data_IF_290942329295
#
_entry.id   IF_290942329295
#
_cell.length_a   1.000
_cell.length_b   1.000
_cell.length_c   1.000
_cell.angle_alpha   90.00
_cell.angle_beta   90.00
_cell.angle_gamma   90.00
#
_symmetry.space_group_name_H-M   'P 1'
#
loop_
_entity.id
_entity.type
_entity.pdbx_description
1 polymer ?
#
# COMPACT_ATOMS: atom_id res chain seq x y z
N UNK A 1 81.31 48.80 -2.34
CA UNK A 1 80.93 47.72 -1.30
C UNK A 1 81.67 48.46 0.19
N UNK A 2 82.85 49.14 0.48
CA UNK A 2 82.94 49.39 1.84
C UNK A 2 82.21 50.19 2.64
N UNK A 3 81.26 51.19 2.00
CA UNK A 3 80.74 52.00 2.59
C UNK A 3 79.26 51.63 2.92
N UNK A 4 78.80 50.58 2.55
CA UNK A 4 77.57 49.88 2.85
C UNK A 4 77.34 48.76 4.29
N UNK A 5 78.86 48.26 4.65
CA UNK A 5 79.26 47.79 5.24
C UNK A 5 79.41 48.49 6.74
N UNK A 6 80.29 49.83 6.91
CA UNK A 6 80.27 50.62 7.61
C UNK A 6 79.20 51.45 8.49
N UNK A 7 77.89 51.23 7.97
CA UNK A 7 76.61 51.80 8.03
C UNK A 7 75.88 50.84 8.71
N UNK A 8 76.44 49.78 8.73
CA UNK A 8 75.57 48.84 9.95
C UNK A 8 75.44 49.35 11.37
N UNK A 9 74.65 49.19 12.12
CA UNK A 9 74.00 50.06 12.96
C UNK A 9 74.55 50.64 14.20
N UNK A 10 75.95 50.75 14.07
CA UNK A 10 77.04 51.71 15.08
C UNK A 10 77.59 52.79 14.06
N UNK A 11 77.13 52.66 12.43
CA UNK A 11 77.59 53.96 11.67
C UNK A 11 77.79 55.45 11.73
N UNK A 12 76.29 55.49 12.62
CA UNK A 12 75.84 57.18 13.01
C UNK A 12 76.75 57.54 14.50
N UNK A 13 76.97 56.52 15.70
CA UNK A 13 77.83 57.33 16.39
C UNK A 13 79.42 56.79 15.99
N UNK A 14 79.60 55.93 15.57
CA UNK A 14 81.51 56.06 14.62
C UNK A 14 81.30 57.27 14.00
N UNK A 15 80.75 57.63 13.06
CA UNK A 15 80.52 59.15 12.00
C UNK A 15 80.68 60.24 12.95
N UNK A 16 79.77 59.74 14.45
CA UNK A 16 80.00 61.35 15.04
C UNK A 16 81.36 61.15 16.02
N UNK A 17 81.62 59.95 16.22
CA UNK A 17 83.17 59.90 16.75
C UNK A 17 84.04 60.56 16.15
N UNK A 18 84.24 60.06 14.64
CA UNK A 18 84.85 60.90 13.62
C UNK A 18 85.24 62.48 13.46
N UNK A 19 83.84 62.56 13.16
CA UNK A 19 83.72 64.04 13.38
C UNK A 19 84.18 64.84 14.45
N UNK A 20 83.72 64.59 15.89
CA UNK A 20 84.57 64.53 17.00
C UNK A 20 85.83 64.75 17.09
N UNK A 21 86.94 63.92 16.66
CA UNK A 21 88.11 64.08 16.66
C UNK A 21 88.52 64.97 15.43
N UNK A 22 87.84 65.41 14.22
CA UNK A 22 88.24 66.24 13.56
C UNK A 22 88.44 67.69 14.31
N UNK A 23 87.15 68.05 15.22
CA UNK A 23 87.43 69.55 15.58
C UNK A 23 88.67 69.65 16.71
N UNK A 24 88.84 68.51 17.38
CA UNK A 24 90.10 68.43 18.09
C UNK A 24 91.39 68.45 17.49
N UNK A 25 91.53 68.38 16.46
CA UNK A 25 93.00 68.87 15.33
C UNK A 25 92.72 69.86 14.66
N UNK A 26 91.58 70.51 14.16
CA UNK A 26 91.26 72.21 14.14
C UNK A 26 91.85 73.25 14.92
N UNK A 27 91.44 74.71 14.84
CA UNK A 27 91.29 75.48 15.29
C UNK A 27 89.68 76.22 15.59
N UNK A 28 89.55 75.29 16.00
CA UNK A 28 87.54 75.84 16.13
C UNK A 28 87.58 76.38 18.03
N UNK A 29 86.69 77.08 17.60
CA UNK A 29 86.39 77.70 18.95
C UNK A 29 85.89 76.14 20.37
N UNK A 30 85.73 76.48 21.46
CA UNK A 30 86.11 75.44 22.38
C UNK A 30 84.36 75.01 22.68
N UNK A 31 83.55 75.80 22.49
CA UNK A 31 82.14 75.63 22.67
C UNK A 31 81.80 74.38 21.49
N UNK A 32 82.18 74.42 20.06
CA UNK A 32 82.17 73.65 19.27
C UNK A 32 82.10 72.03 19.10
N UNK A 33 83.84 72.04 20.02
CA UNK A 33 84.01 70.53 20.44
C UNK A 33 83.31 70.44 21.68
N UNK A 34 83.08 70.83 22.42
CA UNK A 34 81.79 70.27 23.28
C UNK A 34 80.86 69.90 23.10
N UNK A 35 80.29 70.59 22.76
CA UNK A 35 79.00 70.54 21.62
C UNK A 35 79.11 69.01 20.67
N UNK A 36 80.04 68.79 20.16
CA UNK A 36 80.25 67.62 19.32
C UNK A 36 80.71 66.54 20.49
N UNK A 37 81.75 66.70 21.19
CA UNK A 37 81.34 65.45 22.12
C UNK A 37 80.20 64.98 22.70
N UNK A 38 79.19 65.85 22.97
CA UNK A 38 78.05 66.02 23.52
C UNK A 38 76.42 65.29 22.51
N UNK A 39 77.00 65.36 21.06
CA UNK A 39 76.39 64.66 20.19
C UNK A 39 77.32 63.36 20.11
N UNK A 40 78.27 63.17 20.21
CA UNK A 40 78.96 61.59 20.24
C UNK A 40 78.22 60.91 21.67
N UNK A 41 78.28 61.51 22.76
CA UNK A 41 77.56 60.75 24.00
C UNK A 41 76.00 60.48 23.39
N UNK A 42 75.05 61.04 22.91
CA UNK A 42 73.90 61.23 22.56
C UNK A 42 73.75 60.16 21.76
N UNK A 43 74.69 60.10 20.76
CA UNK A 43 74.51 59.38 19.76
C UNK A 43 74.92 57.66 19.68
N UNK A 44 75.74 57.63 21.27
CA UNK A 44 76.17 56.12 21.54
C UNK A 44 75.29 55.77 22.36
N UNK A 45 74.78 56.44 23.55
CA UNK A 45 73.30 56.26 24.38
C UNK A 45 72.38 55.57 23.24
N UNK A 46 71.48 56.84 22.40
CA UNK A 46 70.94 56.56 21.47
C UNK A 46 71.02 54.92 20.51
N UNK A 47 71.75 54.72 20.57
CA UNK A 47 72.48 53.22 19.91
C UNK A 47 72.10 52.59 21.17
N UNK A 48 72.63 52.31 22.12
CA UNK A 48 72.79 51.49 23.18
C UNK A 48 71.36 51.52 23.80
N UNK A 49 70.54 52.26 23.54
CA UNK A 49 69.37 52.66 23.45
C UNK A 49 68.12 51.98 22.82
N UNK A 50 68.10 51.99 21.50
CA UNK A 50 67.94 51.62 20.38
C UNK A 50 68.09 49.72 20.23
N UNK A 51 69.24 49.30 20.85
CA UNK A 51 69.72 48.11 20.98
C UNK A 51 69.15 47.28 22.59
N UNK A 52 68.84 47.83 23.10
CA UNK A 52 68.49 47.33 24.63
C UNK A 52 66.92 47.16 24.65
N UNK A 53 66.51 48.19 24.58
CA UNK A 53 64.97 48.73 24.60
C UNK A 53 64.10 48.92 22.91
N UNK A 54 64.76 48.93 21.67
CA UNK A 54 64.21 48.64 20.48
C UNK A 54 63.08 47.55 20.50
N UNK A 55 62.63 48.01 19.98
CA UNK A 55 61.26 47.20 19.33
C UNK A 55 61.65 45.28 19.07
N UNK A 56 62.19 44.82 19.95
CA UNK A 56 62.32 43.14 19.70
C UNK A 56 61.21 42.64 20.05
N UNK A 57 60.22 42.29 18.84
CA UNK A 57 59.37 40.98 18.75
C UNK A 57 60.21 39.75 18.72
N UNK A 58 60.44 39.58 19.84
CA UNK A 58 61.41 38.26 20.16
C UNK A 58 61.31 36.97 18.92
N UNK A 59 62.22 36.77 18.67
CA UNK A 59 62.77 35.90 17.53
C UNK A 59 61.81 34.76 18.09
N UNK A 60 61.62 33.88 19.24
CA UNK A 60 60.76 32.98 19.31
C UNK A 60 59.20 33.47 19.41
N UNK A 61 58.54 34.40 19.70
CA UNK A 61 57.25 35.17 19.32
C UNK A 61 56.73 34.77 17.90
N UNK A 62 57.74 35.25 16.73
CA UNK A 62 57.61 35.19 15.47
C UNK A 62 57.90 33.62 15.00
N UNK A 63 58.28 33.69 15.64
CA UNK A 63 58.93 31.62 15.26
C UNK A 63 57.26 31.00 15.37
N UNK A 64 56.87 31.30 16.97
CA UNK A 64 55.68 30.78 17.32
C UNK A 64 54.34 30.85 16.66
N UNK A 65 54.17 32.08 16.22
CA UNK A 65 52.68 32.48 15.57
C UNK A 65 53.16 31.71 14.22
N UNK A 66 54.13 31.72 13.86
CA UNK A 66 54.45 31.19 12.03
C UNK A 66 54.28 30.05 12.36
N UNK A 67 54.79 29.23 13.25
CA UNK A 67 53.97 27.34 13.62
C UNK A 67 52.45 27.91 13.41
N UNK A 68 51.50 28.26 14.72
CA UNK A 68 50.12 28.18 14.01
C UNK A 68 49.86 28.73 13.36
N UNK A 69 49.93 29.61 12.43
CA UNK A 69 49.92 29.94 11.30
C UNK A 69 49.99 29.15 10.14
N UNK A 70 50.83 27.96 10.34
CA UNK A 70 51.26 26.85 9.93
C UNK A 70 49.88 25.75 9.66
N UNK A 71 50.29 25.52 11.13
CA UNK A 71 49.47 24.62 11.38
C UNK A 71 47.63 24.77 11.42
N UNK A 72 47.57 26.21 11.58
CA UNK A 72 45.76 26.72 10.97
C UNK A 72 45.79 26.48 9.40
N UNK A 73 46.99 27.06 8.74
CA UNK A 73 46.55 26.76 7.26
C UNK A 73 46.43 25.24 6.79
N UNK A 74 47.57 24.27 7.36
CA UNK A 74 47.67 23.09 7.18
C UNK A 74 46.01 22.13 7.30
N UNK A 75 45.14 22.73 8.61
CA UNK A 75 44.29 22.25 9.07
C UNK A 75 42.93 22.82 8.49
N UNK A 76 42.70 23.84 8.09
CA UNK A 76 42.12 24.58 7.04
C UNK A 76 41.67 23.99 5.73
N UNK A 77 43.12 23.92 4.98
CA UNK A 77 43.08 23.09 3.85
C UNK A 77 42.77 21.61 3.92
N UNK A 78 42.69 21.23 5.06
CA UNK A 78 42.06 19.76 5.11
C UNK A 78 40.72 19.89 5.35
N UNK A 79 40.08 21.09 6.09
CA UNK A 79 38.56 21.44 6.79
C UNK A 79 38.09 21.23 4.99
N UNK A 80 38.55 22.34 4.14
CA UNK A 80 38.24 22.71 2.69
C UNK A 80 38.08 21.42 1.97
N UNK A 81 39.09 20.86 2.16
CA UNK A 81 38.92 19.34 1.18
C UNK A 81 38.26 18.37 1.38
N UNK A 82 37.90 18.51 3.03
CA UNK A 82 36.67 17.38 3.42
C UNK A 82 35.22 17.67 3.34
N UNK A 83 34.58 19.18 3.27
CA UNK A 83 33.60 20.08 3.03
C UNK A 83 33.49 20.09 1.41
N UNK A 84 34.36 19.71 0.47
CA UNK A 84 34.13 19.75 -0.85
C UNK A 84 33.96 18.18 -1.34
N UNK A 85 34.50 17.33 -0.13
CA UNK A 85 34.60 15.83 -0.32
C UNK A 85 32.93 15.53 0.11
N UNK A 86 32.32 15.87 0.81
CA UNK A 86 30.93 15.60 1.28
C UNK A 86 29.85 16.33 0.44
N UNK A 87 30.22 17.57 -0.02
CA UNK A 87 29.11 18.26 -0.59
C UNK A 87 29.07 17.45 -2.57
N UNK A 88 30.14 17.12 -2.78
CA UNK A 88 30.21 16.47 -3.61
C UNK A 88 29.70 14.46 -3.11
N UNK A 89 29.77 14.11 -1.89
CA UNK A 89 28.88 12.91 -1.92
C UNK A 89 27.76 13.13 -1.55
N UNK A 90 26.87 14.68 -1.02
CA UNK A 90 25.59 15.07 -0.73
C UNK A 90 25.12 14.83 -2.18
N UNK A 91 25.37 15.59 -3.03
CA UNK A 91 25.08 15.66 -4.27
C UNK A 91 24.92 14.18 -5.08
N UNK A 92 25.55 13.56 -5.00
CA UNK A 92 25.36 12.34 -5.73
C UNK A 92 24.03 11.68 -4.90
N UNK A 93 24.09 11.63 -4.00
CA UNK A 93 23.16 11.02 -3.14
C UNK A 93 21.93 11.34 -3.04
N UNK A 94 21.71 12.61 -3.34
CA UNK A 94 20.64 13.67 -3.97
C UNK A 94 20.42 13.39 -5.49
N UNK A 95 21.03 13.43 -6.10
CA UNK A 95 20.93 12.72 -7.92
C UNK A 95 20.17 11.58 -7.94
N UNK A 96 20.73 10.64 -7.12
CA UNK A 96 20.21 9.14 -6.83
C UNK A 96 19.02 8.76 -6.81
N UNK A 97 18.61 9.71 -5.27
CA UNK A 97 17.82 9.65 -4.75
C UNK A 97 16.36 10.18 -5.90
N UNK A 98 16.52 11.38 -6.12
CA UNK A 98 15.68 11.79 -7.84
C UNK A 98 14.98 10.75 -8.60
N UNK A 99 16.87 10.51 -9.59
CA UNK A 99 16.25 9.18 -9.91
C UNK A 99 15.51 8.35 -9.78
N UNK A 100 15.57 7.92 -8.26
CA UNK A 100 14.62 6.65 -7.84
C UNK A 100 13.38 6.99 -7.56
N UNK A 101 13.24 8.34 -7.07
CA UNK A 101 11.46 9.10 -6.88
C UNK A 101 11.34 8.99 -8.47
N UNK A 102 11.75 9.37 -9.16
CA UNK A 102 11.22 9.86 -10.56
C UNK A 102 10.89 8.46 -11.23
N UNK A 103 11.30 7.54 -10.86
CA UNK A 103 11.25 6.36 -11.92
C UNK A 103 9.47 5.31 -10.75
N UNK A 104 9.89 5.75 -9.65
CA UNK A 104 8.61 5.34 -8.61
C UNK A 104 7.73 6.08 -8.93
N UNK A 105 7.36 7.17 -8.93
CA UNK A 105 6.63 8.44 -9.54
C UNK A 105 5.53 7.73 -10.71
N UNK A 106 6.75 7.62 -11.97
CA UNK A 106 6.09 7.44 -12.84
C UNK A 106 5.62 5.76 -12.82
N UNK A 107 6.02 4.81 -12.62
CA UNK A 107 5.41 3.52 -11.95
C UNK A 107 4.20 3.62 -11.51
N UNK A 108 3.93 4.46 -10.58
CA UNK A 108 2.61 4.64 -9.98
C UNK A 108 1.92 5.27 -10.42
N UNK A 109 2.32 6.35 -11.32
CA UNK A 109 1.38 6.93 -12.38
C UNK A 109 0.75 5.86 -13.58
N UNK A 110 1.40 4.57 -13.90
CA UNK A 110 1.06 3.90 -14.69
C UNK A 110 0.00 2.33 -13.65
N UNK A 111 0.30 2.38 -12.48
CA UNK A 111 -0.69 1.54 -11.91
C UNK A 111 -1.86 2.30 -12.01
N UNK A 112 -1.55 3.63 -11.43
CA UNK A 112 -2.95 4.40 -10.86
C UNK A 112 -4.05 4.61 -12.49
N UNK A 113 -3.17 4.28 -13.55
CA UNK A 113 -3.67 4.47 -15.38
C UNK A 113 -4.55 2.74 -15.15
N UNK A 114 -3.94 1.88 -14.96
CA UNK A 114 -4.28 1.13 -15.06
C UNK A 114 -5.45 0.70 -14.13
N UNK A 115 -5.11 0.53 -13.12
CA UNK A 115 -6.01 0.28 -12.04
C UNK A 115 -7.56 0.83 -12.65
N UNK A 116 -7.57 2.38 -13.09
CA UNK A 116 -8.53 3.18 -13.44
C UNK A 116 -9.06 2.37 -14.51
N UNK A 117 -8.91 1.68 -15.18
CA UNK A 117 -9.29 1.00 -16.31
C UNK A 117 -9.77 -0.13 -16.31
N UNK A 118 -9.04 -0.79 -14.63
CA UNK A 118 -9.90 -2.47 -14.30
C UNK A 118 -11.08 -1.52 -13.53
N UNK A 119 -11.01 -0.70 -12.89
CA UNK A 119 -12.26 -0.59 -12.36
C UNK A 119 -13.43 0.15 -13.05
N UNK A 120 -13.43 0.92 -14.51
CA UNK A 120 -13.80 0.99 -15.84
C UNK A 120 -14.55 0.20 -16.15
N UNK A 121 -13.75 -1.03 -16.25
CA UNK A 121 -13.88 -2.71 -17.02
C UNK A 121 -15.07 -3.16 -15.86
N UNK A 122 -14.95 -3.46 -14.74
CA UNK A 122 -15.72 -4.13 -14.16
C UNK A 122 -17.24 -2.99 -13.62
N UNK A 123 -17.43 -1.78 -13.81
CA UNK A 123 -18.25 -1.26 -13.79
C UNK A 123 -19.29 -1.10 -15.23
N UNK A 124 -18.35 -1.31 -16.39
CA UNK A 124 -19.38 -1.46 -17.60
C UNK A 124 -19.41 -2.72 -17.72
N UNK A 125 -18.87 -3.70 -17.40
CA UNK A 125 -19.59 -4.95 -17.14
C UNK A 125 -20.65 -5.10 -16.57
N UNK A 126 -20.97 -4.46 -14.98
CA UNK A 126 -22.16 -4.30 -14.32
C UNK A 126 -22.99 -3.31 -14.77
N UNK A 127 -23.08 -2.67 -15.91
CA UNK A 127 -23.72 -1.77 -16.47
C UNK A 127 -24.53 -2.57 -17.38
N UNK A 128 -23.75 -2.52 -18.19
CA UNK A 128 -24.63 -3.25 -19.29
C UNK A 128 -25.55 -4.71 -19.46
N UNK A 129 -26.44 -4.00 -18.94
CA UNK A 129 -27.62 -4.95 -18.67
C UNK A 129 -28.44 -5.92 -19.46
N UNK A 130 -27.81 -6.22 -20.53
CA UNK A 130 -28.62 -6.69 -21.57
C UNK A 130 -28.03 -7.77 -21.97
N UNK A 131 -26.84 -8.50 -21.60
CA UNK A 131 -26.59 -9.76 -22.09
C UNK A 131 -25.49 -10.48 -20.85
N UNK A 132 -25.39 -9.80 -19.49
CA UNK A 132 -25.33 -10.59 -18.48
C UNK A 132 -26.11 -11.72 -17.62
N UNK A 133 -26.39 -12.96 -17.76
CA UNK A 133 -26.27 -13.75 -16.72
C UNK A 133 -25.50 -13.72 -16.01
N UNK A 134 -25.35 -12.48 -15.22
CA UNK A 134 -24.66 -11.98 -14.21
C UNK A 134 -25.43 -13.01 -12.99
N UNK A 135 -24.80 -12.83 -12.23
CA UNK A 135 -25.19 -13.90 -10.79
C UNK A 135 -26.33 -13.32 -10.13
N UNK A 136 -26.64 -12.29 -10.15
CA UNK A 136 -28.37 -11.43 -10.43
C UNK A 136 -29.08 -11.89 -10.91
N UNK A 137 -28.65 -12.20 -12.06
CA UNK A 137 -29.81 -12.49 -12.91
C UNK A 137 -30.32 -13.86 -13.01
N UNK A 138 -29.25 -14.41 -13.22
CA UNK A 138 -29.29 -16.08 -12.77
C UNK A 138 -30.39 -16.51 -10.99
N UNK A 139 -29.88 -15.79 -10.04
CA UNK A 139 -30.56 -15.66 -8.70
C UNK A 139 -31.95 -15.32 -9.21
N UNK A 140 -32.18 -14.56 -9.83
CA UNK A 140 -33.99 -13.94 -10.12
C UNK A 140 -34.11 -14.72 -11.18
N UNK A 141 -33.60 -15.66 -11.82
CA UNK A 141 -34.25 -16.34 -12.58
C UNK A 141 -34.58 -17.63 -11.39
N UNK A 142 -33.26 -18.40 -10.70
CA UNK A 142 -33.71 -19.06 -10.20
C UNK A 142 -35.00 -19.05 -9.07
N UNK A 143 -35.00 -17.87 -8.47
CA UNK A 143 -36.38 -17.45 -7.60
C UNK A 143 -37.30 -17.56 -8.22
N UNK A 144 -37.60 -17.13 -9.50
CA UNK A 144 -38.58 -17.15 -10.67
C UNK A 144 -38.87 -18.76 -10.59
N UNK A 145 -38.28 -19.83 -11.12
CA UNK A 145 -38.41 -20.80 -11.17
C UNK A 145 -39.04 -21.99 -9.84
N UNK A 146 -38.22 -21.11 -8.38
CA UNK A 146 -38.57 -21.73 -6.97
C UNK A 146 -40.24 -21.49 -6.85
N UNK A 147 -40.46 -19.74 -7.28
CA UNK A 147 -41.72 -19.42 -6.93
C UNK A 147 -43.25 -20.35 -7.91
N UNK A 148 -42.35 -20.71 -9.50
CA UNK A 148 -43.40 -21.66 -9.95
C UNK A 148 -43.32 -23.01 -9.45
N UNK A 149 -42.46 -23.87 -9.26
CA UNK A 149 -42.20 -24.74 -8.27
C UNK A 149 -43.66 -24.59 -7.26
N UNK A 150 -43.42 -23.72 -6.19
CA UNK A 150 -44.09 -23.65 -4.60
C UNK A 150 -45.75 -23.22 -6.09
N UNK A 151 -46.13 -22.95 -6.49
CA UNK A 151 -47.07 -22.93 -7.77
C UNK A 151 -47.44 -24.06 -7.76
N UNK A 152 -46.95 -25.09 -8.69
CA UNK A 152 -47.11 -26.48 -9.14
C UNK A 152 -47.75 -27.26 -7.82
N UNK A 153 -46.30 -27.33 -6.64
CA UNK A 153 -46.95 -28.23 -5.77
C UNK A 153 -48.16 -27.79 -5.19
N UNK A 154 -48.20 -26.21 -4.87
CA UNK A 154 -50.17 -26.12 -4.07
C UNK A 154 -50.92 -26.99 -5.00
N UNK A 155 -51.06 -26.92 -6.33
CA UNK A 155 -51.65 -27.20 -7.48
C UNK A 155 -52.17 -28.89 -7.03
N UNK A 156 -50.93 -29.81 -7.30
CA UNK A 156 -50.83 -31.02 -6.69
C UNK A 156 -51.50 -31.51 -5.21
N UNK A 157 -51.04 -30.73 -4.52
CA UNK A 157 -51.84 -30.80 -3.15
C UNK A 157 -53.28 -30.25 -3.09
N UNK A 158 -53.79 -29.60 -4.10
CA UNK A 158 -54.99 -29.50 -4.23
C UNK A 158 -55.68 -30.22 -5.11
N UNK A 159 -55.19 -31.14 -5.83
CA UNK A 159 -55.10 -32.49 -6.35
C UNK A 159 -55.44 -33.84 -5.02
N UNK A 160 -54.20 -33.73 -4.66
CA UNK A 160 -54.70 -34.67 -3.92
C UNK A 160 -55.31 -34.91 -2.62
N UNK A 161 -56.24 -33.57 -1.87
CA UNK A 161 -57.35 -33.13 -1.44
C UNK A 161 -58.49 -34.07 -2.28
N UNK A 162 -58.64 -33.52 -3.46
CA UNK A 162 -59.61 -34.67 -4.38
C UNK A 162 -59.14 -35.75 -4.32
N UNK A 163 -57.96 -36.30 -4.41
CA UNK A 163 -57.97 -37.67 -4.37
C UNK A 163 -58.39 -38.63 -3.35
N UNK A 164 -58.09 -37.76 -2.18
CA UNK A 164 -58.66 -38.19 -0.66
C UNK A 164 -59.75 -38.32 -0.64
N UNK A 165 -60.88 -37.20 -1.25
CA UNK A 165 -62.42 -37.04 -1.12
C UNK A 165 -62.83 -38.52 -2.02
N UNK A 166 -62.14 -38.86 -3.24
CA UNK A 166 -62.58 -40.35 -3.78
C UNK A 166 -61.99 -41.43 -3.25
N UNK A 167 -61.16 -41.30 -2.25
CA UNK A 167 -60.96 -42.66 -1.88
C UNK A 167 -61.59 -42.90 -0.34
N UNK A 168 -61.93 -41.46 0.13
CA UNK A 168 -63.53 -41.51 1.20
C UNK A 168 -64.78 -42.09 0.35
N UNK A 169 -64.98 -41.89 -0.32
CA UNK A 169 -66.04 -42.44 -1.22
C UNK A 169 -66.07 -43.93 -1.78
N UNK A 170 -64.77 -44.51 -2.21
CA UNK A 170 -64.82 -45.61 -2.01
C UNK A 170 -64.90 -46.28 -1.24
N UNK A 171 -64.29 -46.00 0.35
CA UNK A 171 -64.33 -46.78 1.49
C UNK A 171 -65.74 -46.93 1.84
N UNK A 172 -66.10 -45.77 1.27
CA UNK A 172 -68.12 -45.86 1.79
C UNK A 172 -68.65 -46.85 0.80
N UNK A 173 -68.25 -46.64 -0.46
CA UNK A 173 -68.73 -48.11 -1.21
C UNK A 173 -68.64 -49.38 -0.48
N UNK A 174 -67.16 -49.64 0.34
CA UNK A 174 -66.31 -50.90 0.67
C UNK A 174 -67.44 -51.43 1.89
N UNK A 175 -68.08 -50.33 2.70
CA UNK A 175 -68.66 -50.44 3.85
C UNK A 175 -70.45 -51.53 3.25
N UNK A 176 -70.21 -50.32 2.42
CA UNK A 176 -72.04 -51.11 1.47
C UNK A 176 -71.85 -52.35 1.46
N UNK A 177 -70.73 -52.61 0.97
CA UNK A 177 -70.34 -54.00 0.21
C UNK A 177 -70.50 -54.89 1.41
N UNK A 178 -69.85 -54.54 2.78
CA UNK A 178 -69.91 -55.53 3.99
C UNK A 178 -71.96 -55.97 4.00
N UNK A 179 -72.63 -54.83 4.54
CA UNK A 179 -73.51 -54.69 5.06
C UNK A 179 -74.36 -55.64 3.99
N UNK A 180 -74.08 -55.54 2.46
CA UNK A 180 -74.31 -56.87 1.67
C UNK A 180 -74.15 -58.37 2.14
N UNK A 181 -72.87 -58.27 2.30
CA UNK A 181 -72.40 -59.55 2.58
C UNK A 181 -73.19 -60.17 4.29
N UNK A 182 -72.95 -59.24 4.95
CA UNK A 182 -74.38 -59.63 6.22
C UNK A 182 -75.45 -59.99 5.79
N UNK A 183 -76.27 -59.22 4.51
CA UNK A 183 -77.38 -59.74 4.20
C UNK A 183 -77.38 -61.11 3.67
N UNK A 184 -76.26 -61.37 2.75
CA UNK A 184 -76.47 -62.50 2.24
C UNK A 184 -76.22 -64.09 3.26
N UNK A 185 -75.32 -63.30 4.01
CA UNK A 185 -75.14 -64.57 5.35
C UNK A 185 -76.60 -64.89 6.29
N UNK A 186 -77.08 -63.70 6.24
CA UNK A 186 -78.67 -64.14 7.09
C UNK A 186 -79.65 -64.76 6.12
N UNK A 187 -79.50 -64.70 4.70
CA UNK A 187 -80.33 -65.21 4.01
C UNK A 187 -80.09 -66.91 3.76
N UNK A 188 -78.44 -66.94 3.78
CA UNK A 188 -77.99 -68.38 3.27
C UNK A 188 -78.19 -69.04 4.65
N UNK A 189 -78.04 -68.72 6.05
CA UNK A 189 -78.72 -69.35 6.99
C UNK A 189 -80.05 -69.72 7.23
N UNK A 190 -81.00 -68.30 7.07
CA UNK A 190 -82.44 -68.93 6.92
C UNK A 190 -82.75 -70.23 5.96
N UNK A 191 -81.87 -69.49 4.58
CA UNK A 191 -82.41 -70.87 3.64
C UNK A 191 -81.62 -71.81 3.83
N UNK A 192 -80.50 -72.84 4.77
CA UNK A 192 -80.10 -73.27 5.73
C UNK A 192 -80.96 -74.12 6.70
N UNK A 193 -81.41 -73.30 7.24
CA UNK A 193 -82.31 -73.94 8.10
C UNK A 193 -83.77 -73.88 7.69
N UNK A 194 -84.23 -73.89 6.65
CA UNK A 194 -85.48 -73.87 6.21
C UNK A 194 -85.13 -75.26 5.35
N UNK A 195 -84.15 -75.48 4.51
CA UNK A 195 -83.75 -76.90 4.33
C UNK A 195 -83.82 -77.93 5.25
N UNK A 196 -83.70 -77.49 6.11
CA UNK A 196 -82.96 -78.66 7.64
C UNK A 196 -84.43 -78.70 7.84
N UNK A 197 -84.97 -78.03 8.31
CA UNK A 197 -86.87 -78.00 8.27
C UNK A 197 -87.56 -79.25 7.46
N UNK A 198 -86.99 -78.80 5.85
CA UNK A 198 -88.13 -79.83 5.44
C UNK A 198 -87.30 -81.13 4.54
N UNK A 199 -86.11 -81.33 4.91
CA UNK A 199 -85.43 -82.82 5.20
C UNK A 199 -86.13 -83.59 6.45
N UNK A 200 -85.83 -82.78 7.53
CA UNK A 200 -86.76 -83.54 8.99
C UNK A 200 -88.53 -84.22 8.36
N UNK A 201 -88.72 -82.45 7.63
CA UNK A 201 -90.60 -83.27 7.51
C UNK A 201 -90.05 -84.41 6.65
N UNK A 202 -89.57 -84.29 5.24
CA UNK A 202 -89.20 -85.57 3.88
C UNK A 202 -89.14 -86.81 4.64
N UNK A 203 -88.24 -86.61 5.89
CA UNK A 203 -88.03 -87.77 6.59
C UNK A 203 -89.02 -88.59 7.63
N UNK A 204 -89.92 -87.75 8.13
CA UNK A 204 -91.19 -87.93 8.59
C UNK A 204 -92.29 -88.52 7.85
N UNK A 205 -92.34 -88.26 6.34
CA UNK A 205 -93.20 -88.62 5.44
C UNK A 205 -92.89 -89.74 4.93
N UNK A 206 -91.63 -90.49 5.18
CA UNK A 206 -91.35 -92.01 4.95
C UNK A 206 -90.68 -92.12 3.37
N UNK A 207 -91.21 -93.05 2.95
CA UNK A 207 -91.19 -93.41 1.20
C UNK A 207 -91.81 -92.24 0.34
N UNK A 208 -92.71 -91.49 1.16
CA UNK A 208 -93.18 -90.84 0.21
C UNK A 208 -92.66 -89.28 0.21
N UNK A 209 -92.36 -88.96 1.07
CA UNK A 209 -91.08 -88.32 1.18
C UNK A 209 -89.89 -88.29 0.69
N UNK A 210 -89.44 -89.30 -0.21
CA UNK A 210 -87.81 -89.81 -0.49
C UNK A 210 -87.41 -88.32 -1.38
N UNK A 211 -87.93 -88.42 -2.42
CA UNK A 211 -88.05 -86.88 -3.28
C UNK A 211 -87.42 -85.53 -2.97
N UNK A 212 -88.29 -85.15 -1.60
CA UNK A 212 -88.14 -84.08 -1.26
C UNK A 212 -87.05 -83.98 -0.16
N UNK A 213 -86.79 -85.27 0.19
CA UNK A 213 -85.32 -85.17 0.94
C UNK A 213 -84.26 -84.98 0.39
N UNK A 214 -84.34 -85.39 -0.64
CA UNK A 214 -83.02 -85.15 -1.94
C UNK A 214 -83.08 -83.50 -2.16
N UNK A 215 -83.80 -83.19 -2.82
CA UNK A 215 -84.25 -81.82 -2.85
C UNK A 215 -83.70 -80.42 -1.74
N UNK A 216 -83.88 -81.50 -0.21
CA UNK A 216 -83.91 -80.65 0.79
C UNK A 216 -82.15 -80.50 1.01
N UNK A 217 -81.67 -81.88 1.17
CA UNK A 217 -80.45 -81.96 1.02
C UNK A 217 -79.29 -81.27 0.18
N UNK A 218 -79.85 -80.85 -1.18
CA UNK A 218 -79.01 -79.92 -2.16
C UNK A 218 -79.14 -78.65 -1.90
N UNK A 219 -80.37 -78.12 -1.17
CA UNK A 219 -80.33 -76.54 -1.17
C UNK A 219 -79.83 -76.53 0.16
N UNK A 220 -79.24 -77.32 1.07
CA UNK A 220 -79.12 -77.27 2.40
C UNK A 220 -77.32 -77.33 1.88
N UNK A 221 -77.09 -77.94 1.10
CA UNK A 221 -75.47 -78.16 0.47
C UNK A 221 -75.29 -76.76 -0.37
N UNK A 222 -76.35 -76.35 -1.22
CA UNK A 222 -76.30 -74.87 -1.91
C UNK A 222 -75.85 -73.55 -0.77
N UNK A 223 -76.72 -73.48 0.19
CA UNK A 223 -76.66 -72.84 1.11
C UNK A 223 -75.02 -72.40 2.25
N UNK A 224 -75.20 -74.01 2.58
CA UNK A 224 -73.72 -74.05 2.78
C UNK A 224 -72.55 -73.66 2.08
N UNK A 225 -72.48 -74.06 0.45
CA UNK A 225 -71.35 -73.30 -0.05
C UNK A 225 -71.24 -72.16 -0.37
N UNK A 226 -72.62 -71.81 -0.45
CA UNK A 226 -72.82 -69.89 -0.28
C UNK A 226 -72.39 -69.04 0.57
N UNK A 227 -72.32 -69.42 2.08
CA UNK A 227 -71.74 -68.94 3.35
C UNK A 227 -70.20 -68.91 3.24
N UNK A 228 -69.52 -69.85 2.02
CA UNK A 228 -68.32 -70.04 2.26
C UNK A 228 -67.71 -69.20 1.90
N UNK A 229 -68.80 -69.05 0.02
CA UNK A 229 -67.99 -68.24 -1.00
C UNK A 229 -68.24 -66.42 -0.55
N UNK A 230 -69.22 -66.88 0.52
CA UNK A 230 -69.75 -64.89 0.83
C UNK A 230 -68.28 -64.71 2.15
N UNK A 231 -67.73 -65.31 2.64
CA UNK A 231 -66.85 -65.48 3.46
C UNK A 231 -65.69 -65.53 2.79
N UNK A 232 -65.32 -65.97 1.80
CA UNK A 232 -64.32 -65.52 0.88
C UNK A 232 -64.28 -63.88 0.42
N UNK A 233 -65.74 -63.58 0.24
CA UNK A 233 -65.93 -62.34 -0.70
C UNK A 233 -65.12 -61.39 0.31
N UNK A 234 -65.93 -61.92 1.59
CA UNK A 234 -65.57 -60.97 3.22
C UNK A 234 -64.16 -60.65 3.13
N UNK A 235 -63.14 -61.35 2.59
CA UNK A 235 -61.48 -61.53 3.28
C UNK A 235 -61.47 -60.54 1.89
N UNK A 236 -61.51 -60.54 1.06
CA UNK A 236 -61.40 -59.93 -0.20
C UNK A 236 -61.19 -58.41 -0.35
N UNK A 237 -62.65 -58.46 0.40
CA UNK A 237 -63.17 -56.61 0.69
C UNK A 237 -62.73 -56.36 2.02
N UNK A 238 -62.01 -57.17 2.98
CA UNK A 238 -60.78 -56.14 3.96
C UNK A 238 -59.71 -55.94 3.53
N UNK A 239 -59.13 -57.22 2.78
CA UNK A 239 -57.95 -56.74 2.03
C UNK A 239 -57.75 -55.60 0.90
N UNK A 240 -59.09 -55.36 0.31
CA UNK A 240 -59.20 -53.99 -0.54
C UNK A 240 -59.34 -52.85 0.38
N UNK A 241 -60.16 -52.76 1.72
CA UNK A 241 -60.26 -51.82 2.74
C UNK A 241 -59.48 -51.16 3.30
N UNK A 242 -58.14 -52.21 3.30
CA UNK A 242 -56.66 -52.15 3.67
C UNK A 242 -56.17 -51.56 2.90
N UNK A 243 -55.95 -51.66 1.87
CA UNK A 243 -55.33 -51.48 0.36
C UNK A 243 -55.58 -50.22 0.49
N UNK A 244 -56.79 -49.83 0.37
CA UNK A 244 -57.58 -48.23 0.44
C UNK A 244 -57.13 -47.44 1.78
N UNK A 245 -57.10 -47.91 2.87
CA UNK A 245 -56.45 -46.89 3.96
C UNK A 245 -55.24 -46.95 4.14
N UNK A 246 -54.02 -47.86 3.76
CA UNK A 246 -52.74 -47.14 3.21
C UNK A 246 -52.69 -46.44 1.76
N UNK A 247 -53.09 -46.25 0.78
CA UNK A 247 -53.54 -45.34 0.04
C UNK A 247 -53.61 -44.10 0.52
N UNK A 248 -54.59 -43.97 1.36
CA UNK A 248 -55.47 -42.96 2.00
C UNK A 248 -54.12 -41.98 2.67
N UNK A 249 -53.33 -42.60 3.68
CA UNK A 249 -52.89 -42.09 4.23
C UNK A 249 -51.16 -41.87 3.28
N UNK A 250 -50.59 -42.79 2.95
CA UNK A 250 -49.61 -42.41 1.73
C UNK A 250 -50.05 -40.93 0.92
N UNK A 251 -51.26 -40.43 0.48
CA UNK A 251 -51.44 -39.62 -0.38
C UNK A 251 -51.33 -38.08 0.40
N UNK A 252 -52.52 -38.40 2.08
CA UNK A 252 -52.05 -37.74 2.93
C UNK A 252 -50.50 -36.83 3.35
N UNK A 253 -49.84 -38.10 3.76
CA UNK A 253 -48.11 -37.62 3.70
C UNK A 253 -47.69 -37.11 2.69
N UNK A 254 -47.71 -37.75 1.76
CA UNK A 254 -46.90 -36.62 0.24
C UNK A 254 -47.27 -35.40 -0.04
N UNK A 255 -48.79 -34.81 0.50
CA UNK A 255 -49.32 -33.91 -0.19
C UNK A 255 -48.53 -32.62 0.95
N UNK A 256 -48.50 -33.29 2.71
CA UNK A 256 -48.17 -32.45 3.24
C UNK A 256 -46.54 -32.38 3.10
N UNK A 257 -46.02 -33.42 2.82
CA UNK A 257 -44.12 -33.12 2.94
C UNK A 257 -43.65 -32.04 1.78
N UNK A 258 -44.25 -32.67 0.87
CA UNK A 258 -43.73 -31.93 -0.56
C UNK A 258 -44.46 -30.54 -0.49
N UNK A 259 -45.60 -29.57 0.07
CA UNK A 259 -45.87 -28.50 -0.11
C UNK A 259 -44.52 -28.10 1.83
N UNK A 260 -44.38 -28.95 2.57
CA UNK A 260 -43.53 -28.05 3.65
C UNK A 260 -42.03 -27.91 2.80
N UNK A 261 -41.63 -28.85 2.53
CA UNK A 261 -39.84 -29.37 1.46
C UNK A 261 -40.33 -27.76 0.47
N UNK A 262 -41.00 -27.49 -0.23
CA UNK A 262 -41.07 -26.51 -1.07
C UNK A 262 -41.19 -24.94 -0.46
N UNK A 263 -41.41 -25.08 1.07
CA UNK A 263 -41.40 -23.72 1.23
C UNK A 263 -39.85 -23.48 2.18
N UNK A 264 -39.68 -24.48 2.63
CA UNK A 264 -37.99 -24.18 2.74
C UNK A 264 -37.34 -23.95 1.40
N UNK A 265 -37.45 -25.07 0.56
CA UNK A 265 -36.62 -24.56 -0.57
C UNK A 265 -36.93 -23.04 -1.07
N UNK A 266 -38.07 -22.61 -0.95
CA UNK A 266 -38.41 -21.08 -1.68
C UNK A 266 -37.63 -20.40 -0.48
N UNK A 267 -37.42 -20.20 1.10
CA UNK A 267 -37.00 -19.50 1.82
C UNK A 267 -35.35 -19.61 1.59
N UNK A 268 -35.01 -20.63 1.71
CA UNK A 268 -33.53 -20.50 1.06
C UNK A 268 -33.09 -20.00 0.14
N UNK A 269 -33.50 -19.82 -1.02
CA UNK A 269 -33.92 -19.50 -2.25
C UNK A 269 -33.81 -18.16 -2.42
N UNK A 270 -34.74 -17.33 -1.47
CA UNK A 270 -34.89 -15.89 -1.12
C UNK A 270 -33.99 -15.25 -0.38
N UNK A 271 -33.10 -16.36 0.45
CA UNK A 271 -32.44 -15.30 1.44
C UNK A 271 -31.17 -15.59 0.59
N UNK A 272 -30.54 -16.52 -0.10
CA UNK A 272 -29.51 -16.78 -1.41
C UNK A 272 -29.81 -15.20 -2.28
N UNK A 273 -30.68 -15.25 -2.90
CA UNK A 273 -31.36 -13.77 -3.73
C UNK A 273 -30.52 -12.54 -2.97
N UNK A 274 -30.80 -12.74 -2.04
CA UNK A 274 -31.12 -11.39 -0.83
C UNK A 274 -29.38 -11.28 -0.29
N UNK A 275 -28.63 -12.37 0.02
CA UNK A 275 -27.32 -12.29 -0.30
C UNK A 275 -26.53 -11.89 -1.19
N UNK A 276 -26.87 -11.99 -2.84
CA UNK A 276 -26.34 -11.86 -3.52
C UNK A 276 -26.32 -10.34 -3.89
N UNK A 277 -27.73 -10.14 -4.04
CA UNK A 277 -28.22 -8.39 -3.94
C UNK A 277 -26.97 -7.56 -3.01
N UNK A 278 -26.85 -8.02 -1.74
CA UNK A 278 -25.90 -7.66 -0.67
C UNK A 278 -24.53 -7.70 -1.19
N UNK A 279 -24.24 -8.42 -2.22
CA UNK A 279 -22.32 -8.48 -2.28
C UNK A 279 -21.97 -7.48 -3.14
N UNK A 280 -23.50 -7.37 -4.17
CA UNK A 280 -23.29 -6.53 -5.27
C UNK A 280 -23.76 -5.39 -5.47
N UNK A 281 -24.16 -4.50 -4.22
CA UNK A 281 -24.43 -3.48 -3.55
C UNK A 281 -22.94 -3.11 -2.81
N UNK A 282 -22.43 -4.23 -1.90
CA UNK A 282 -21.02 -4.14 -1.39
C UNK A 282 -19.78 -3.79 -2.79
N UNK A 283 -20.20 -4.82 -3.75
CA UNK A 283 -18.62 -4.43 -4.89
C UNK A 283 -18.90 -3.37 -5.13
N UNK A 284 -20.13 -2.48 -5.59
CA UNK A 284 -20.46 -1.00 -6.08
C UNK A 284 -19.48 -0.05 -5.11
N UNK A 285 -20.06 -0.03 -4.04
CA UNK A 285 -19.71 0.27 -3.01
C UNK A 285 -18.13 0.47 -3.04
N UNK A 286 -17.17 -0.80 -3.02
CA UNK A 286 -15.76 -0.63 -2.70
C UNK A 286 -15.22 -0.27 -4.41
N UNK A 287 -16.16 -0.16 -5.47
CA UNK A 287 -15.38 0.17 -6.58
C UNK A 287 -15.41 1.41 -6.88
N UNK A 288 -16.21 2.43 -6.22
CA UNK A 288 -16.43 3.66 -5.60
C UNK A 288 -15.34 4.41 -4.60
N UNK A 289 -15.06 3.52 -4.22
CA UNK A 289 -13.88 3.83 -2.62
C UNK A 289 -12.40 3.78 -3.26
N UNK A 290 -12.69 2.64 -4.50
CA UNK A 290 -11.41 2.67 -5.27
C UNK A 290 -10.91 3.77 -6.29
N UNK A 291 -12.14 3.99 -6.98
CA UNK A 291 -12.19 4.96 -7.90
C UNK A 291 -11.67 6.66 -6.94
N UNK A 292 -12.36 6.71 -5.36
CA UNK A 292 -11.83 7.42 -5.34
C UNK A 292 -10.40 7.59 -4.92
N UNK A 293 -10.22 6.33 -3.67
CA UNK A 293 -8.66 6.29 -3.61
C UNK A 293 -7.38 6.71 -4.65
N UNK A 294 -7.97 5.95 -6.37
CA UNK A 294 -7.05 6.49 -7.35
C UNK A 294 -6.79 7.48 -7.58
N UNK A 295 -8.21 8.28 -7.54
CA UNK A 295 -7.80 10.15 -7.56
C UNK A 295 -7.25 11.09 -6.69
N UNK A 296 -7.15 10.40 -6.16
CA UNK A 296 -6.21 10.76 -4.29
C UNK A 296 -4.94 10.67 -5.05
N UNK A 297 -4.52 9.25 -5.18
CA UNK A 297 -2.67 8.92 -5.67
C UNK A 297 -2.50 9.52 -6.89
N UNK A 298 -3.16 9.86 -7.85
CA UNK A 298 -3.29 10.58 -9.01
C UNK A 298 -2.91 12.23 -8.70
N UNK A 299 -3.58 12.81 -7.28
CA UNK A 299 -3.29 13.98 -7.05
C UNK A 299 -2.43 14.46 -6.12
N UNK A 300 -1.90 13.41 -5.58
CA UNK A 300 -0.50 13.07 -4.43
C UNK A 300 0.42 13.15 -5.66
N UNK A 301 0.75 12.24 -6.48
CA UNK A 301 1.88 11.67 -7.29
C UNK A 301 2.41 13.27 -8.06
N UNK A 302 0.77 13.77 -8.73
CA UNK A 302 1.21 15.49 -9.42
C UNK A 302 2.03 16.23 -8.31
N UNK A 303 1.55 16.18 -6.60
CA UNK A 303 2.25 17.05 -6.17
C UNK A 303 3.47 16.74 -6.13
N UNK A 304 3.69 15.00 -6.04
CA UNK A 304 5.21 14.74 -5.71
C UNK A 304 6.23 15.21 -7.00
N UNK A 305 5.55 14.91 -8.17
CA UNK A 305 6.45 14.89 -9.21
C UNK A 305 6.74 16.79 -9.44
N UNK A 306 6.05 18.07 -8.93
CA UNK A 306 6.17 19.07 -9.02
C UNK A 306 7.63 19.69 -8.00
N UNK A 307 6.85 18.64 -6.55
CA UNK A 307 8.60 18.87 -5.28
C UNK A 307 9.64 18.30 -6.17
N UNK A 308 9.87 17.39 -7.34
CA UNK A 308 11.36 16.82 -7.61
C UNK A 308 11.89 18.10 -8.72
N UNK A 309 10.94 19.57 -8.83
CA UNK A 309 11.47 20.27 -9.29
C UNK A 309 12.44 21.09 -8.58
N UNK A 310 12.33 21.45 -6.83
CA UNK A 310 12.84 21.78 -6.06
C UNK A 310 14.27 21.25 -5.52
N UNK A 311 14.66 20.02 -6.35
CA UNK A 311 15.57 19.00 -6.04
C UNK A 311 16.92 19.72 -7.17
N UNK A 312 16.27 20.28 -8.66
CA UNK A 312 17.29 20.81 -9.33
C UNK A 312 17.83 22.10 -8.83
N UNK A 313 16.76 22.66 -7.92
CA UNK A 313 17.54 24.16 -7.11
C UNK A 313 18.54 23.68 -5.99
N UNK A 314 17.94 22.46 -5.60
CA UNK A 314 19.08 21.94 -4.07
C UNK A 314 20.37 21.82 -5.01
N UNK A 315 20.23 20.63 -6.35
CA UNK A 315 21.65 20.51 -7.45
C UNK A 315 22.43 21.47 -7.93
N UNK A 316 21.85 22.83 -7.77
CA UNK A 316 22.38 23.54 -8.00
C UNK A 316 22.77 24.82 -7.20
N UNK A 317 22.25 24.33 -6.17
CA UNK A 317 22.65 25.23 -4.69
C UNK A 317 24.32 24.54 -4.77
N UNK A 318 24.11 22.97 -4.48
CA UNK A 318 25.40 22.39 -3.94
C UNK A 318 26.27 22.64 -4.97
N UNK A 319 26.00 22.53 -6.15
CA UNK A 319 26.83 22.85 -7.37
C UNK A 319 27.22 24.28 -7.30
N UNK A 320 26.98 25.89 -6.68
CA UNK A 320 27.37 26.57 -6.31
C UNK A 320 28.27 26.45 -5.41
N UNK A 321 27.66 25.87 -3.76
CA UNK A 321 28.99 25.67 -3.12
C UNK A 321 29.96 24.74 -3.25
N UNK A 322 30.14 23.68 -4.33
CA UNK A 322 31.23 23.76 -4.60
C UNK A 322 32.26 24.16 -5.06
N UNK A 323 31.60 24.97 -5.70
CA UNK A 323 32.28 25.95 -6.65
C UNK A 323 33.03 27.38 -5.47
N UNK A 324 32.45 27.30 -4.56
CA UNK A 324 33.36 28.37 -3.61
C UNK A 324 33.87 27.30 -2.71
N UNK A 325 33.94 26.70 -2.33
CA UNK A 325 34.94 25.52 -1.66
C UNK A 325 36.06 25.21 -2.44
N UNK A 326 36.26 24.97 -3.92
CA UNK A 326 37.15 24.70 -4.71
C UNK A 326 37.72 25.80 -5.06
N UNK A 327 36.69 27.73 -4.93
CA UNK A 327 38.12 28.26 -4.82
C UNK A 327 38.77 28.71 -3.55
N UNK A 328 37.92 28.55 -2.51
CA UNK A 328 38.81 28.73 -0.87
C UNK A 328 39.76 28.05 -0.56
N UNK A 329 39.49 26.38 -1.97
CA UNK A 329 40.80 25.59 -1.02
C UNK A 329 41.94 26.04 -2.11
N UNK A 330 41.73 27.09 -3.51
CA UNK A 330 43.00 26.86 -4.52
C UNK A 330 42.92 29.02 -3.19
N UNK A 331 42.43 29.11 -3.25
CA UNK A 331 43.07 30.81 -1.99
C UNK A 331 43.55 30.19 -1.08
N UNK A 332 43.44 28.98 -0.30
CA UNK A 332 44.43 28.73 1.01
C UNK A 332 45.86 28.35 0.18
N UNK A 333 45.57 27.26 -0.35
CA UNK A 333 46.98 26.72 -1.30
C UNK A 333 47.59 27.93 -1.48
N UNK A 334 47.23 28.82 -2.71
CA UNK A 334 48.39 30.00 -3.00
C UNK A 334 48.84 30.73 -1.66
N UNK A 335 47.69 31.11 -0.67
CA UNK A 335 48.21 31.93 0.28
C UNK A 335 49.35 31.15 1.61
N UNK A 336 49.26 29.77 0.98
CA UNK A 336 50.35 28.80 2.16
C UNK A 336 51.93 28.81 1.18
N UNK A 337 51.63 28.59 0.11
CA UNK A 337 52.42 28.66 -0.80
C UNK A 337 53.24 30.11 -1.33
N UNK A 338 52.69 31.04 -0.65
CA UNK A 338 53.37 32.47 -1.21
C UNK A 338 54.11 32.52 0.36
N UNK A 339 53.29 32.30 1.54
CA UNK A 339 54.19 32.18 2.77
C UNK A 339 55.08 31.44 2.89
N UNK A 340 55.15 30.39 2.61
CA UNK A 340 56.69 29.05 2.79
C UNK A 340 57.16 30.25 1.99
N UNK A 341 57.60 30.82 0.89
CA UNK A 341 58.22 31.85 -0.05
C UNK A 341 59.15 32.59 1.01
N UNK A 342 58.02 33.33 1.29
CA UNK A 342 58.47 34.63 1.62
C UNK A 342 59.10 34.15 3.19
N UNK A 343 58.80 32.73 3.61
CA UNK A 343 59.68 32.99 4.90
C UNK A 343 60.86 31.73 4.45
N UNK A 344 61.59 31.59 3.32
CA UNK A 344 62.26 31.30 2.53
C UNK A 344 63.29 32.40 2.40
N UNK A 345 62.73 33.62 1.96
CA UNK A 345 63.49 35.15 1.92
C UNK A 345 64.66 35.19 3.05
N UNK A 346 63.74 35.24 4.06
CA UNK A 346 64.47 35.73 5.43
C UNK A 346 65.53 34.89 5.70
N UNK A 347 66.10 33.68 4.87
CA UNK A 347 67.50 33.12 5.10
C UNK A 347 68.37 32.72 3.84
N UNK A 348 68.18 33.52 2.71
CA UNK A 348 69.17 33.46 1.57
C UNK A 348 69.26 34.58 0.55
N UNK A 349 70.10 35.34 0.51
CA UNK A 349 70.54 36.43 -0.09
C UNK A 349 70.89 36.01 -1.61
N UNK A 350 70.12 35.19 -2.20
CA UNK A 350 70.68 34.63 -3.84
C UNK A 350 68.82 34.68 -4.79
N UNK A 351 69.16 35.43 -5.78
CA UNK A 351 68.37 36.03 -7.01
C UNK A 351 67.50 34.85 -7.22
N UNK A 352 67.14 33.69 -6.74
CA UNK A 352 66.61 32.67 -7.10
C UNK A 352 65.37 32.89 -6.40
N UNK A 353 65.23 33.00 -5.52
CA UNK A 353 63.78 33.11 -4.21
C UNK A 353 63.11 34.80 -5.19
N UNK A 354 63.79 35.60 -5.32
CA UNK A 354 63.08 35.93 -5.82
C UNK A 354 62.09 36.05 -7.79
N UNK A 355 62.43 35.40 -8.38
CA UNK A 355 61.66 34.76 -9.39
C UNK A 355 60.40 34.24 -8.59
N UNK A 356 60.84 33.03 -7.67
CA UNK A 356 59.83 32.61 -7.55
C UNK A 356 58.46 33.19 -7.01
N UNK A 357 59.20 34.04 -6.29
CA UNK A 357 58.31 35.17 -5.16
C UNK A 357 57.24 36.15 -6.32
N UNK A 358 58.10 36.29 -7.48
CA UNK A 358 57.80 37.24 -8.47
C UNK A 358 56.48 36.10 -9.35
N UNK A 359 56.99 35.10 -9.79
CA UNK A 359 55.85 33.59 -9.65
C UNK A 359 54.77 33.85 -9.30
N UNK A 360 54.67 33.32 -8.05
CA UNK A 360 53.56 33.00 -6.75
C UNK A 360 52.84 34.49 -6.78
N UNK A 361 52.99 35.76 -6.66
CA UNK A 361 52.65 37.05 -7.08
C UNK A 361 52.04 37.34 -8.09
N UNK A 362 52.43 36.21 -9.28
CA UNK A 362 51.47 36.47 -10.88
C UNK A 362 50.52 35.18 -10.74
N UNK A 363 50.52 34.19 -10.03
CA UNK A 363 49.77 33.22 -9.73
C UNK A 363 48.65 33.65 -8.91
N UNK A 364 48.80 34.39 -7.73
CA UNK A 364 48.05 35.19 -6.76
C UNK A 364 46.93 36.41 -7.48
N UNK A 365 47.26 37.20 -8.30
CA UNK A 365 47.13 38.26 -9.46
C UNK A 365 45.99 37.40 -10.40
N UNK A 366 46.59 36.52 -11.07
CA UNK A 366 45.73 35.74 -11.69
C UNK A 366 44.61 35.31 -10.96
N UNK A 367 44.64 34.17 -10.07
CA UNK A 367 43.70 33.85 -9.03
C UNK A 367 42.49 35.09 -8.72
N UNK A 368 43.25 36.52 -8.43
CA UNK A 368 42.45 37.41 -7.53
C UNK A 368 41.38 37.58 -9.05
N UNK A 369 41.45 37.74 -10.03
CA UNK A 369 40.14 37.92 -11.54
C UNK A 369 39.23 37.07 -11.30
N UNK A 370 39.83 35.59 -10.98
CA UNK A 370 38.91 34.51 -11.12
C UNK A 370 38.04 34.37 -9.51
N UNK A 371 38.66 34.98 -8.48
CA UNK A 371 37.92 34.75 -6.75
C UNK A 371 37.37 36.34 -7.01
N UNK A 372 37.31 37.45 -7.61
CA UNK A 372 36.53 38.18 -8.08
C UNK A 372 34.80 38.07 -8.71
N UNK A 373 34.99 37.13 -9.27
CA UNK A 373 33.76 36.82 -10.19
C UNK A 373 32.46 36.01 -9.71
N UNK A 374 31.47 36.68 -9.62
CA UNK A 374 30.69 36.15 -8.69
C UNK A 374 30.38 34.94 -9.55
N UNK A 375 29.88 33.62 -8.89
CA UNK A 375 29.28 32.17 -9.77
C UNK A 375 28.30 32.81 -9.96
N UNK A 376 27.83 32.47 -11.03
CA UNK A 376 25.86 32.52 -10.92
C UNK A 376 24.95 32.41 -10.12
N UNK A 377 23.96 33.52 -9.81
CA UNK A 377 23.27 33.53 -8.66
C UNK A 377 22.15 32.63 -9.17
N UNK A 378 22.37 31.32 -8.35
CA UNK A 378 20.83 30.53 -8.80
C UNK A 378 19.81 30.64 -9.04
N UNK A 379 18.67 30.36 -9.40
CA UNK A 379 17.43 31.43 -9.70
C UNK A 379 17.21 31.21 -8.55
N UNK A 380 16.28 32.27 -7.87
CA UNK A 380 15.91 32.41 -6.61
C UNK A 380 14.69 32.30 -6.30
N UNK A 381 14.27 30.93 -6.69
CA UNK A 381 12.49 30.53 -6.52
C UNK A 381 12.34 30.60 -5.01
N UNK A 382 11.88 31.16 -4.44
CA UNK A 382 11.34 31.09 -2.74
C UNK A 382 9.91 30.28 -2.28
N UNK A 383 9.82 30.26 -3.30
CA UNK A 383 8.00 29.40 -3.66
C UNK A 383 7.66 28.46 -4.66
N UNK A 384 6.73 27.31 -4.07
CA UNK A 384 6.04 26.75 -5.08
C UNK A 384 5.17 27.20 -6.02
N UNK A 385 4.50 28.31 -5.50
CA UNK A 385 3.22 28.75 -6.02
C UNK A 385 3.59 29.30 -7.58
N UNK A 386 4.63 30.15 -7.94
CA UNK A 386 5.19 30.25 -9.38
C UNK A 386 5.46 29.52 -10.36
N UNK A 387 4.06 28.73 -11.08
CA UNK A 387 4.51 28.13 -12.26
C UNK A 387 3.03 27.43 -12.18
N UNK A 388 1.88 28.22 -13.00
CA UNK A 388 1.51 27.68 -13.88
C UNK A 388 1.55 26.89 -14.94
N UNK A 389 1.94 25.53 -15.21
CA UNK A 389 2.16 24.40 -16.36
C UNK A 389 1.47 24.88 -17.18
N UNK A 390 1.54 26.04 -18.36
CA UNK A 390 1.19 25.72 -19.79
C UNK A 390 1.66 24.30 -20.35
N UNK A 391 0.35 23.10 -19.91
CA UNK A 391 1.00 21.59 -20.46
C UNK A 391 0.96 21.95 -22.33
N UNK A 392 1.61 21.33 -22.52
CA UNK A 392 2.13 20.73 -24.38
C UNK A 392 1.91 19.44 -24.16
#
# INVERSE_FOLDING_TARGET
>A
MLWRKLMGGAGIPVLATAAHVITVFQPVPTWLSIASMGAVVLAWAWYVWLREFGPQASAGTIARNRQLLDELAEANGKELKSTASEIGRVKGLISEAVAELSQSFNHINTLTREQSQVVSSVVNEQGDGRDAVGVSGFANSVGEVMNEMVRVLAEESERSNVTVSRIDEMSRHLDGIFELLEDVKTIADKTNLLALNAAIEAARAGEAGRGFAVVAEEVRSLSERSTVFNEQIRKLVTSSRDAVSNVRETVEEMASRDLAASRDAEQKVSGIVGRINGINSGLAAAIERIAQSGAQIDGAVNKAVRSLQFEDIATQALAASQIHVDRLTHMSEEAFALRKLMDGEIRLAEGVAARDLDAAAERVEQGRQTWSSTPHKPVSQTSMQSGEVELF
#
